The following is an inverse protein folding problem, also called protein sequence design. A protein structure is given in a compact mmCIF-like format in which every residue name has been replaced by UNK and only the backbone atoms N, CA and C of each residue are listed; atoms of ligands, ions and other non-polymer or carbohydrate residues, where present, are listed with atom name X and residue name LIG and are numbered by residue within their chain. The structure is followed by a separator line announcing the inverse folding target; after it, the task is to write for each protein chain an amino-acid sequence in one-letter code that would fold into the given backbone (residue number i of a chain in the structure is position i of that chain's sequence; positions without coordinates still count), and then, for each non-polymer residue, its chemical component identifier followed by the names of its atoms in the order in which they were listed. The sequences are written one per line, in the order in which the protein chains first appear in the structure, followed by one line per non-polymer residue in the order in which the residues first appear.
data_IF_431385048023
#
_entry.id   IF_431385048023
#
_cell.length_a   1.000
_cell.length_b   1.000
_cell.length_c   1.000
_cell.angle_alpha   90.00
_cell.angle_beta   90.00
_cell.angle_gamma   90.00
#
_symmetry.space_group_name_H-M   'P 1'
#
loop_
_entity.id
_entity.type
_entity.pdbx_description
1 polymer ?
#
# COMPACT_ATOMS: atom_id res chain seq x y z
N UNK A 1 7.06 16.35 14.03
CA UNK A 1 6.78 16.35 12.74
C UNK A 1 6.59 14.63 12.48
N UNK A 2 5.60 14.09 11.63
CA UNK A 2 5.16 12.74 11.33
C UNK A 2 6.09 12.38 10.29
N UNK A 3 6.86 11.11 10.14
CA UNK A 3 7.30 10.50 9.50
C UNK A 3 6.90 9.16 8.72
N UNK A 4 6.75 9.11 7.68
CA UNK A 4 6.28 7.59 6.78
C UNK A 4 6.96 6.64 7.28
N UNK A 5 6.74 5.53 7.89
CA UNK A 5 7.37 4.44 7.76
C UNK A 5 6.43 3.21 7.18
N UNK A 6 6.90 2.15 6.85
CA UNK A 6 6.21 0.88 6.82
C UNK A 6 5.47 0.01 8.01
N UNK A 7 4.62 0.03 8.55
CA UNK A 7 3.87 -0.62 9.59
C UNK A 7 4.25 -2.04 9.67
N UNK A 8 5.06 -2.73 9.95
CA UNK A 8 4.75 -4.17 10.36
C UNK A 8 3.41 -4.83 10.55
N UNK A 9 3.53 -6.13 9.79
CA UNK A 9 1.87 -6.71 10.40
C UNK A 9 0.19 -5.50 10.11
N UNK A 10 0.68 -4.29 9.60
CA UNK A 10 -0.36 -3.73 8.56
C UNK A 10 -1.24 -4.47 7.95
N UNK A 11 -0.28 -4.38 7.08
CA UNK A 11 -0.87 -5.40 5.63
C UNK A 11 -1.79 -4.58 4.65
N UNK A 12 -2.42 -3.59 4.95
CA UNK A 12 -3.26 -3.09 4.34
C UNK A 12 -2.77 -2.90 2.64
N UNK A 13 -1.80 -2.39 2.47
CA UNK A 13 -1.65 -2.59 0.94
C UNK A 13 -1.39 -3.72 0.06
N UNK A 14 -1.40 -4.98 0.74
CA UNK A 14 -1.91 -6.29 -0.07
C UNK A 14 -3.37 -6.58 -0.05
N UNK A 15 -4.64 -5.36 0.64
CA UNK A 15 -5.73 -5.70 -0.09
C UNK A 15 -5.68 -4.89 -1.59
N UNK A 16 -5.81 -5.91 -2.69
CA UNK A 16 -5.81 -5.40 -3.89
C UNK A 16 -6.88 -5.25 -4.59
N UNK A 17 -8.38 -5.45 -4.03
CA UNK A 17 -9.59 -5.49 -4.84
C UNK A 17 -9.74 -4.07 -5.59
N UNK A 18 -10.01 -4.66 -6.75
CA UNK A 18 -9.70 -3.72 -8.28
C UNK A 18 -11.13 -3.05 -7.41
N UNK A 19 -12.19 -3.71 -7.43
CA UNK A 19 -13.56 -2.60 -7.26
C UNK A 19 -13.37 -1.54 -6.27
N UNK A 20 -12.84 -1.78 -5.16
CA UNK A 20 -12.56 -1.04 -4.13
C UNK A 20 -11.05 0.09 -4.24
N UNK A 21 -10.76 -0.31 -5.33
CA UNK A 21 -9.46 0.61 -6.06
C UNK A 21 -9.01 0.87 -7.22
N UNK A 22 -10.01 1.48 -8.22
CA UNK A 22 -10.24 1.28 -9.52
C UNK A 22 -9.62 2.52 -10.22
N UNK A 23 -8.77 3.57 -9.41
CA UNK A 23 -7.98 4.51 -9.75
C UNK A 23 -6.24 3.93 -9.79
N UNK A 24 -6.11 2.74 -9.91
CA UNK A 24 -5.09 2.02 -9.46
C UNK A 24 -4.66 1.81 -11.05
N UNK A 25 -5.76 1.29 -12.05
CA UNK A 25 -5.65 1.13 -13.07
C UNK A 25 -4.93 2.38 -13.76
N UNK A 26 -5.10 3.24 -13.88
CA UNK A 26 -4.95 5.14 -14.42
C UNK A 26 -3.40 5.24 -14.37
N UNK A 27 -2.45 4.36 -13.14
CA UNK A 27 -1.30 4.92 -12.88
C UNK A 27 -0.38 4.03 -13.15
N UNK A 28 -1.13 2.28 -13.48
CA UNK A 28 -0.05 1.52 -13.66
C UNK A 28 -0.05 1.52 -15.51
N UNK A 29 1.17 0.94 -16.04
CA UNK A 29 1.16 0.54 -17.17
C UNK A 29 0.19 -0.64 -17.70
N UNK A 30 -0.02 -1.61 -19.02
CA UNK A 30 -0.65 -2.08 -19.43
C UNK A 30 -0.43 -3.55 -18.66
N UNK A 31 1.34 -3.82 -18.75
CA UNK A 31 2.01 -5.13 -18.59
C UNK A 31 2.30 -4.64 -17.05
N UNK A 32 2.42 -3.42 -16.13
CA UNK A 32 2.10 -3.41 -14.52
C UNK A 32 0.71 -4.00 -13.77
N UNK A 33 -0.26 -3.40 -14.95
CA UNK A 33 -1.90 -3.63 -14.59
C UNK A 33 -2.06 -5.41 -14.25
N UNK A 34 -1.54 -5.64 -15.95
CA UNK A 34 -1.95 -7.08 -15.61
C UNK A 34 -1.05 -7.77 -15.01
N UNK A 35 0.01 -8.26 -14.68
CA UNK A 35 0.93 -8.07 -13.41
C UNK A 35 -0.05 -7.64 -11.55
N UNK A 36 -0.45 -6.96 -11.46
CA UNK A 36 -1.17 -6.62 -10.34
C UNK A 36 -2.79 -7.46 -10.49
N UNK A 37 -3.30 -7.39 -11.26
CA UNK A 37 -4.51 -8.59 -11.40
C UNK A 37 -4.01 -10.07 -10.91
N UNK A 38 -2.80 -10.56 -11.80
CA UNK A 38 -2.10 -11.79 -11.04
C UNK A 38 -1.92 -12.00 -9.53
N UNK A 39 -1.56 -10.73 -9.13
CA UNK A 39 -1.81 -11.21 -7.85
C UNK A 39 -2.99 -10.94 -6.60
N UNK A 40 -4.11 -10.69 -7.36
CA UNK A 40 -5.20 -10.42 -6.54
C UNK A 40 -5.95 -12.13 -6.74
N UNK A 41 -6.19 -11.95 -5.58
CA UNK A 41 -6.42 -13.41 -4.91
C UNK A 41 -8.25 -13.34 -5.45
N UNK A 42 -8.88 -14.25 -4.73
CA UNK A 42 -10.45 -14.51 -4.93
C UNK A 42 -10.87 -14.06 -3.73
N UNK A 43 -10.04 -13.38 -2.41
CA UNK A 43 -10.89 -13.54 -1.29
C UNK A 43 -10.52 -11.47 -1.65
N UNK A 44 -9.61 -10.96 -2.22
CA UNK A 44 -9.62 -9.52 -3.06
C UNK A 44 -8.03 -9.08 -2.28
N UNK A 45 -7.56 -10.33 -1.90
CA UNK A 45 -5.79 -10.05 -0.52
C UNK A 45 -5.05 -10.22 -1.65
N UNK A 46 -3.95 -9.84 -1.67
CA UNK A 46 -3.13 -10.29 -2.61
C UNK A 46 -2.37 -11.64 -2.22
N UNK A 47 -2.18 -12.92 -3.54
CA UNK A 47 -1.31 -14.14 -3.42
C UNK A 47 -0.37 -14.17 -2.25
N UNK A 48 0.08 -13.30 -2.01
CA UNK A 48 1.37 -13.46 -1.26
C UNK A 48 1.23 -12.74 0.34
N UNK A 49 0.29 -12.57 0.52
CA UNK A 49 -0.19 -12.02 1.37
C UNK A 49 -0.45 -12.93 2.71
N UNK A 50 0.57 -13.12 3.80
CA UNK A 50 0.09 -14.11 4.82
C UNK A 50 -0.93 -13.81 5.60
N UNK A 51 -2.32 -13.69 5.69
CA UNK A 51 -3.35 -14.03 6.81
C UNK A 51 -2.69 -14.05 8.70
N UNK A 52 -1.81 -15.46 8.69
CA UNK A 52 -1.61 -15.75 9.83
C UNK A 52 -0.49 -14.76 10.21
N UNK A 53 0.57 -14.38 9.64
CA UNK A 53 1.64 -13.43 10.31
C UNK A 53 1.42 -11.66 9.83
N UNK A 54 0.43 -11.71 8.97
CA UNK A 54 -0.62 -10.00 8.14
C UNK A 54 1.06 -9.70 7.26
N UNK A 55 2.17 -10.57 7.42
CA UNK A 55 2.96 -10.07 6.46
C UNK A 55 3.06 -10.38 4.75
N UNK A 56 3.87 -9.52 4.38
CA UNK A 56 4.27 -10.09 2.55
C UNK A 56 4.93 -11.01 2.58
N UNK A 57 4.84 -12.31 2.03
CA UNK A 57 5.93 -13.44 1.88
C UNK A 57 7.20 -13.10 0.63
N UNK A 58 6.45 -12.29 0.06
CA UNK A 58 7.34 -11.86 -1.24
C UNK A 58 8.19 -10.21 -0.77
N UNK A 59 8.40 -10.01 0.68
CA UNK A 59 8.64 -8.68 0.83
C UNK A 59 9.37 -7.70 -0.10
N UNK A 60 10.71 -8.57 0.24
CA UNK A 60 11.74 -8.45 -0.71
C UNK A 60 11.80 -8.30 -2.22
N UNK A 61 11.24 -8.92 -2.67
CA UNK A 61 11.04 -8.65 -3.90
C UNK A 61 9.95 -8.37 -4.82
N UNK A 62 8.89 -7.25 -3.89
CA UNK A 62 7.82 -6.62 -4.25
C UNK A 62 7.91 -5.54 -5.44
N UNK A 63 6.78 -6.07 -6.34
CA UNK A 63 7.17 -5.58 -7.82
C UNK A 63 7.27 -3.62 -7.23
N UNK A 64 7.34 -2.84 -7.78
CA UNK A 64 7.50 -1.77 -7.79
C UNK A 64 6.55 -1.04 -7.17
N UNK A 65 5.31 -1.30 -8.22
CA UNK A 65 4.09 -0.19 -7.60
C UNK A 65 3.94 -0.87 -6.32
N UNK A 66 4.45 -1.46 -5.74
CA UNK A 66 3.86 -2.20 -3.97
C UNK A 66 5.33 -1.66 -3.38
N UNK A 67 5.93 -0.47 -3.73
CA UNK A 67 7.14 0.26 -2.86
C UNK A 67 6.44 1.75 -3.32
N UNK A 68 7.12 2.01 -1.50
CA UNK A 68 7.31 3.75 -1.39
C UNK A 68 8.69 3.88 -1.26
N UNK A 69 8.79 4.39 -2.48
CA UNK A 69 10.13 4.50 -3.13
C UNK A 69 9.85 5.69 -3.57
N UNK A 70 11.26 6.96 -3.78
CA UNK A 70 11.07 7.89 -4.42
C UNK A 70 10.69 8.05 -6.20
N UNK A 71 11.61 7.24 -6.76
CA UNK A 71 12.03 7.17 -7.96
C UNK A 71 10.59 6.32 -8.67
N UNK A 72 9.69 5.39 -7.59
CA UNK A 72 8.64 4.89 -8.06
C UNK A 72 7.37 6.01 -7.82
N UNK A 73 7.22 6.77 -6.75
CA UNK A 73 6.32 7.75 -6.38
C UNK A 73 6.53 8.91 -7.57
N UNK A 74 7.35 8.96 -7.68
CA UNK A 74 7.74 9.93 -8.78
C UNK A 74 7.28 9.50 -10.43
N UNK A 75 7.65 8.51 -11.02
CA UNK A 75 6.81 7.42 -11.85
C UNK A 75 5.67 7.54 -11.96
N UNK A 76 5.28 6.48 -10.78
CA UNK A 76 3.95 6.36 -11.05
C UNK A 76 2.54 7.76 -10.43
N UNK A 77 2.77 8.78 -9.75
CA UNK A 77 1.97 9.59 -9.59
C UNK A 77 2.60 10.89 -9.74
N UNK A 78 3.84 10.76 -9.84
CA UNK A 78 4.24 12.47 -10.19
C UNK A 78 4.59 12.86 -9.13
N UNK A 79 4.66 12.68 -7.77
CA UNK A 79 5.39 12.98 -6.71
C UNK A 79 6.78 13.52 -6.89
N UNK A 80 6.84 14.63 -5.85
CA UNK A 80 8.34 14.69 -6.06
C UNK A 80 9.06 14.20 -4.46
N UNK A 81 10.68 14.16 -4.67
CA UNK A 81 10.89 13.50 -3.39
C UNK A 81 10.35 13.99 -2.28
N UNK A 82 10.42 15.59 -2.56
CA UNK A 82 10.08 15.88 -1.25
C UNK A 82 8.55 16.24 -0.70
N UNK A 83 7.86 15.92 -1.40
CA UNK A 83 6.32 15.69 -1.07
C UNK A 83 6.42 13.96 -0.57
N UNK A 84 7.24 13.26 -0.94
CA UNK A 84 6.72 12.23 -1.07
C UNK A 84 5.80 11.67 0.73
N UNK A 85 7.32 12.30 1.38
CA UNK A 85 6.58 11.56 2.99
C UNK A 85 5.14 11.94 2.99
N UNK A 86 4.45 13.05 3.02
CA UNK A 86 2.96 13.94 3.56
C UNK A 86 1.98 12.66 2.87
N UNK A 87 2.66 12.57 0.85
CA UNK A 87 1.76 11.95 0.04
C UNK A 87 1.72 10.27 0.40
N UNK A 88 3.01 9.69 1.09
CA UNK A 88 2.93 8.14 1.76
C UNK A 88 1.79 8.11 3.09
N UNK A 89 2.45 8.89 3.91
CA UNK A 89 1.43 9.21 5.21
C UNK A 89 -0.43 8.81 4.77
N UNK A 90 -0.54 10.01 3.62
CA UNK A 90 -1.99 10.06 3.20
C UNK A 90 -2.63 8.78 3.15
N UNK A 91 -1.90 8.35 1.31
CA UNK A 91 -2.25 7.24 1.44
C UNK A 91 -2.27 6.04 1.69
N UNK A 92 -1.80 5.63 3.28
CA UNK A 92 -1.38 4.39 4.02
C UNK A 92 -2.81 4.66 4.62
N UNK A 93 -3.19 6.36 5.14
CA UNK A 93 -4.07 6.48 6.07
C UNK A 93 -5.11 6.39 5.28
N UNK A 94 -5.69 6.62 3.83
CA UNK A 94 -6.66 5.96 3.09
C UNK A 94 -7.01 4.62 3.00
N UNK A 95 -5.87 3.74 2.62
CA UNK A 95 -5.92 2.31 2.50
C UNK A 95 -6.20 1.16 4.04
N UNK A 96 -5.57 2.50 5.02
CA UNK A 96 -5.98 1.54 6.07
C UNK A 96 -7.57 1.86 6.68
N UNK A 97 -7.95 2.95 6.34
CA UNK A 97 -9.38 3.19 6.79
C UNK A 97 -10.36 2.29 5.94
N UNK A 98 -9.86 1.89 5.05
CA UNK A 98 -10.50 1.95 3.90
C UNK A 98 -10.75 -0.22 4.02
N UNK A 99 -9.74 -0.49 4.55
CA UNK A 99 -9.70 -2.08 4.96
C UNK A 99 -10.01 -2.25 6.54
N UNK A 100 -9.50 -1.54 7.02
CA UNK A 100 -10.15 -1.41 8.97
C UNK A 100 -10.66 -1.24 9.33
N UNK A 101 -10.98 0.48 9.03
CA UNK A 101 -11.59 1.14 9.48
C UNK A 101 -10.85 2.61 10.05
N UNK A 102 -11.24 3.74 10.66
CA UNK A 102 -10.72 4.71 10.83
C UNK A 102 -10.76 4.49 12.53
N UNK A 103 -11.04 3.87 12.87
CA UNK A 103 -10.84 3.20 14.80
C UNK A 103 -10.52 1.91 15.35
N UNK A 104 -9.68 1.62 13.86
CA UNK A 104 -8.96 0.44 13.75
C UNK A 104 -7.44 0.20 14.58
N UNK A 105 -7.04 -1.07 14.77
CA UNK A 105 -6.00 -0.94 16.02
C UNK A 105 -4.62 -0.90 14.97
N UNK A 106 -4.81 -1.10 13.72
CA UNK A 106 -4.34 -0.90 12.27
C UNK A 106 -3.80 0.95 12.24
N UNK A 107 -5.07 1.75 12.23
CA UNK A 107 -5.14 2.78 12.38
C UNK A 107 -4.16 3.26 13.52
N UNK A 108 -4.28 3.48 14.57
CA UNK A 108 -3.87 3.71 15.92
C UNK A 108 -2.55 2.88 15.67
N UNK A 109 -1.76 1.97 14.85
CA UNK A 109 -0.66 1.62 15.23
C UNK A 109 -0.13 2.43 14.35
N UNK A 110 -0.48 2.60 13.15
CA UNK A 110 0.04 3.56 12.00
C UNK A 110 0.95 4.92 12.68
N UNK A 111 -0.29 5.33 12.78
CA UNK A 111 -0.30 6.66 13.53
C UNK A 111 0.59 6.85 14.84
N UNK A 112 0.86 5.94 15.56
CA UNK A 112 1.92 6.00 16.21
C UNK A 112 3.34 5.51 15.89
N UNK A 113 3.46 4.96 14.88
CA UNK A 113 4.38 4.63 14.40
C UNK A 113 5.22 5.85 13.78
N UNK A 114 4.60 6.83 12.89
CA UNK A 114 5.00 7.74 12.37
C UNK A 114 5.10 8.96 13.16
N UNK A 115 4.88 8.77 14.53
CA UNK A 115 5.02 9.82 15.19
C UNK A 115 4.16 10.86 15.53
N UNK A 116 3.24 10.60 15.08
CA UNK A 116 1.91 11.49 15.44
C UNK A 116 1.32 11.16 16.59
#
# INVERSE_FOLDING_TARGET
MANWCCVQQCGACCHLDPTERPEVQDYLTSEEWAHYLSLVGADGWCIHFDGATRRCRIYAERPQFCRVQPDVFQRLYGVEPEELNEFAIACCREQIDAVYGDRSLESLRFEREIGF
#
